data_IF_694242636606
#
_entry.id   IF_694242636606
#
_cell.length_a   1.000
_cell.length_b   1.000
_cell.length_c   1.000
_cell.angle_alpha   90.00
_cell.angle_beta   90.00
_cell.angle_gamma   90.00
#
_symmetry.space_group_name_H-M   'P 1'
#
loop_
_entity.id
_entity.type
_entity.pdbx_description
1 polymer ?
#
# COMPACT_ATOMS: atom_id res chain seq x y z
N UNK A 1 7.63 5.78 1.93
CA UNK A 1 7.03 5.36 2.53
C UNK A 1 6.27 5.82 3.62
N UNK A 2 5.31 6.66 4.03
CA UNK A 2 4.73 6.96 5.45
C UNK A 2 4.20 5.47 6.27
N UNK A 3 3.45 5.34 5.24
CA UNK A 3 1.77 4.64 6.12
C UNK A 3 0.55 4.31 4.65
N UNK A 4 0.18 3.14 5.26
CA UNK A 4 -1.15 2.57 4.47
C UNK A 4 -2.31 3.19 4.97
N UNK A 5 -2.82 3.99 3.54
CA UNK A 5 -4.52 4.44 4.38
C UNK A 5 -5.44 3.70 3.81
N UNK A 6 -5.32 3.20 3.00
CA UNK A 6 -6.59 1.98 2.81
C UNK A 6 -5.83 0.47 1.58
N UNK A 7 -7.04 -0.18 1.51
CA UNK A 7 -6.39 -1.53 0.48
C UNK A 7 -7.44 -1.59 -0.09
N UNK A 8 -7.53 -2.16 -1.25
CA UNK A 8 -8.74 -2.56 -2.35
C UNK A 8 -8.21 -4.09 -3.37
N UNK A 9 -8.91 -4.96 -3.62
CA UNK A 9 -8.94 -5.37 -5.00
C UNK A 9 -8.52 -4.92 -5.71
N UNK A 10 -7.06 -5.21 -6.65
CA UNK A 10 -6.46 -4.59 -7.49
C UNK A 10 -6.76 -6.05 -8.96
N UNK A 11 -6.94 -6.91 -8.76
CA UNK A 11 -7.00 -7.77 -9.79
C UNK A 11 -7.44 -8.75 -8.93
N UNK A 12 -8.36 -9.51 -9.63
CA UNK A 12 -8.87 -11.02 -9.31
C UNK A 12 -8.42 -11.42 -10.22
N UNK A 13 -7.98 -12.82 -10.33
CA UNK A 13 -7.77 -14.25 -11.44
C UNK A 13 -8.79 -15.62 -10.26
N UNK A 14 -8.82 -16.45 -11.45
CA UNK A 14 -8.73 -17.86 -10.70
C UNK A 14 -8.43 -18.61 -9.56
N UNK A 15 -7.23 -18.05 -9.49
CA UNK A 15 -6.00 -19.03 -8.45
C UNK A 15 -6.09 -17.60 -7.37
N UNK A 16 -5.90 -16.16 -7.80
CA UNK A 16 -5.11 -15.84 -6.50
C UNK A 16 -6.02 -13.77 -6.95
N UNK A 17 -6.15 -13.47 -6.17
CA UNK A 17 -6.22 -11.76 -5.58
C UNK A 17 -4.99 -11.13 -5.27
N UNK A 18 -5.22 -10.00 -6.07
CA UNK A 18 -3.98 -9.08 -6.14
C UNK A 18 -4.36 -7.90 -5.62
N UNK A 19 -3.81 -7.24 -4.34
CA UNK A 19 -4.19 -6.28 -3.41
C UNK A 19 -3.59 -5.07 -3.90
N UNK A 20 -4.18 -3.99 -3.68
CA UNK A 20 -3.51 -2.22 -3.51
C UNK A 20 -3.58 -1.79 -2.89
N UNK A 21 -2.62 -1.01 -2.60
CA UNK A 21 -2.94 -0.35 -0.90
C UNK A 21 -2.25 1.28 -1.40
N UNK A 22 -3.61 2.14 -0.71
CA UNK A 22 -3.19 3.24 -0.98
C UNK A 22 -2.23 3.77 0.17
N UNK A 23 -1.35 4.42 -0.86
CA UNK A 23 0.00 4.52 0.04
C UNK A 23 0.27 6.26 0.28
N UNK A 24 0.37 6.60 1.42
CA UNK A 24 1.23 7.95 1.77
C UNK A 24 2.49 8.16 1.77
N UNK A 25 2.91 9.12 0.56
CA UNK A 25 4.40 9.06 1.08
C UNK A 25 4.44 10.26 1.94
N UNK A 26 6.44 9.90 2.67
CA UNK A 26 6.70 10.74 3.32
C UNK A 26 6.87 12.44 2.75
N UNK A 27 6.42 13.56 3.58
CA UNK A 27 6.57 14.99 3.10
C UNK A 27 5.41 14.92 1.57
N UNK A 28 4.68 14.28 1.52
CA UNK A 28 3.05 14.55 0.92
C UNK A 28 2.15 14.70 1.16
N UNK A 29 1.27 15.22 1.06
CA UNK A 29 0.06 15.47 1.30
C UNK A 29 -0.70 14.35 0.78
N UNK A 30 -1.91 13.94 2.04
CA UNK A 30 -2.78 12.72 1.73
C UNK A 30 -3.01 13.08 0.07
N UNK A 31 -3.28 13.76 -0.20
CA UNK A 31 -3.58 14.29 -1.81
C UNK A 31 -3.05 13.25 -2.70
N UNK A 32 -1.80 13.10 -2.57
CA UNK A 32 -0.74 12.58 -3.55
C UNK A 32 -0.33 11.19 -2.86
N UNK A 33 -1.50 10.80 -2.15
CA UNK A 33 -1.62 9.38 -2.04
C UNK A 33 -1.84 8.50 -3.02
N UNK A 34 -0.97 7.84 -3.52
CA UNK A 34 -1.49 6.29 -5.10
C UNK A 34 -1.71 5.41 -4.54
N UNK A 35 -1.90 4.84 -5.03
CA UNK A 35 -2.67 2.91 -5.43
C UNK A 35 -1.68 2.41 -5.40
N UNK A 36 -0.58 1.26 -4.42
CA UNK A 36 0.73 0.86 -5.20
C UNK A 36 0.18 -0.46 -5.07
N UNK A 37 1.26 -1.46 -5.49
CA UNK A 37 1.00 -3.00 -5.16
C UNK A 37 2.12 -3.56 -4.59
N UNK A 38 1.79 -4.66 -3.29
CA UNK A 38 2.43 -4.97 -2.51
C UNK A 38 3.93 -5.06 -2.76
N UNK A 39 4.57 -5.58 -4.07
CA UNK A 39 5.82 -5.87 -4.61
C UNK A 39 6.51 -4.38 -4.52
N UNK A 40 5.90 -3.47 -4.56
CA UNK A 40 6.38 -1.77 -4.65
C UNK A 40 6.52 -1.22 -3.30
N UNK A 41 5.95 -1.78 -2.10
CA UNK A 41 5.87 -1.81 -1.38
C UNK A 41 7.09 -2.36 -0.54
N UNK A 42 7.38 -4.05 -0.73
CA UNK A 42 8.95 -4.73 -0.31
C UNK A 42 9.48 -3.43 -1.02
N UNK A 43 10.04 -3.02 -2.22
CA UNK A 43 10.95 -2.56 -2.92
C UNK A 43 11.90 -1.49 -1.77
N UNK A 44 10.79 -1.21 -0.98
CA UNK A 44 11.16 0.29 0.15
C UNK A 44 11.84 -0.19 1.05
N UNK A 45 11.67 -1.51 1.51
CA UNK A 45 12.35 -2.46 2.64
C UNK A 45 11.03 -2.28 4.10
N UNK A 46 10.02 -1.85 3.43
CA UNK A 46 9.02 -2.23 4.97
C UNK A 46 8.14 -3.27 4.48
N UNK A 47 8.05 -4.02 5.89
CA UNK A 47 7.35 -5.13 5.92
C UNK A 47 5.35 -4.80 5.61
N UNK A 48 4.68 -5.66 5.30
CA UNK A 48 3.18 -5.11 5.30
C UNK A 48 2.75 -4.61 6.59
N UNK A 49 3.13 -5.46 7.42
CA UNK A 49 2.90 -5.39 9.24
C UNK A 49 3.27 -4.03 9.80
N UNK A 50 4.69 -3.56 9.37
CA UNK A 50 4.93 -2.26 9.89
C UNK A 50 4.18 -0.88 9.39
N UNK A 51 3.92 -1.48 7.91
CA UNK A 51 3.32 -0.24 7.52
C UNK A 51 1.28 0.24 7.60
N UNK A 52 0.90 -1.33 8.02
CA UNK A 52 -0.86 -1.62 8.34
C UNK A 52 -0.69 -0.62 9.83
N UNK A 53 0.66 -1.49 10.73
CA UNK A 53 0.44 -0.66 12.18
C UNK A 53 0.71 1.00 12.23
N UNK A 54 0.29 1.45 11.43
CA UNK A 54 0.53 3.18 11.53
C UNK A 54 -0.62 3.22 10.50
N UNK A 55 -1.78 2.60 10.23
CA UNK A 55 -3.27 3.14 9.68
C UNK A 55 -3.82 3.63 11.28
N UNK A 56 -4.29 5.26 10.46
CA UNK A 56 -4.52 5.82 11.27
C UNK A 56 -6.34 5.13 12.03
#
# INVERSE_FOLDING_TARGET
>A
MECILDKRVGKKTRRKEYFEYLVKWKNHPVEDASWETKAVIQKHGKTMQELMDRIP
#
